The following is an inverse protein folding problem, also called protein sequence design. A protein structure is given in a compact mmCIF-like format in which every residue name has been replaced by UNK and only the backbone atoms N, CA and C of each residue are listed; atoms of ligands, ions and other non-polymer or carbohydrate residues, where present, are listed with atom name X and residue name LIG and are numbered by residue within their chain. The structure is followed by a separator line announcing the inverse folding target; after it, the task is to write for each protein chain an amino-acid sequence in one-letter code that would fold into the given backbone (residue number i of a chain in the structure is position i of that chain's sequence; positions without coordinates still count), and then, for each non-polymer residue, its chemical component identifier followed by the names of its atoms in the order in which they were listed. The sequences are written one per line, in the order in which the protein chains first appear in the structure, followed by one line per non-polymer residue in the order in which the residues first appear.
data_IF_018190675394
#
_entry.id   IF_018190675394
#
_cell.length_a   1.000
_cell.length_b   1.000
_cell.length_c   1.000
_cell.angle_alpha   90.00
_cell.angle_beta   90.00
_cell.angle_gamma   90.00
#
_symmetry.space_group_name_H-M   'P 1'
#
loop_
_entity.id
_entity.type
_entity.pdbx_description
1 polymer ?
#
# COMPACT_ATOMS: atom_id res chain seq x y z
N UNK A 1 30.27 21.66 3.12
CA UNK A 1 29.86 20.13 4.20
C UNK A 1 28.17 20.64 3.76
N UNK A 2 28.17 19.19 2.75
CA UNK A 2 27.36 18.99 2.11
C UNK A 2 26.11 18.07 3.17
N UNK A 3 24.94 18.75 3.59
CA UNK A 3 24.12 18.39 4.35
C UNK A 3 23.33 17.34 3.53
N UNK A 4 23.75 16.20 3.43
CA UNK A 4 22.50 15.32 2.88
C UNK A 4 21.30 15.03 3.60
N UNK A 5 20.10 15.60 3.48
CA UNK A 5 19.45 14.91 4.48
C UNK A 5 19.36 13.55 4.08
N UNK A 6 18.93 13.31 5.40
CA UNK A 6 18.62 11.58 5.49
C UNK A 6 17.48 11.10 4.71
N UNK A 7 17.32 10.02 3.79
CA UNK A 7 16.20 9.33 3.17
C UNK A 7 14.65 10.00 3.90
N UNK A 8 13.86 9.86 3.41
CA UNK A 8 12.77 9.89 4.54
C UNK A 8 12.39 8.31 4.49
N UNK A 9 12.35 7.83 5.69
CA UNK A 9 11.58 6.36 5.98
C UNK A 9 10.15 6.41 5.43
N UNK A 10 10.19 5.06 4.45
CA UNK A 10 8.49 4.93 3.73
C UNK A 10 8.33 3.91 3.70
N UNK A 11 6.93 3.47 3.89
CA UNK A 11 6.58 2.34 3.73
C UNK A 11 5.06 2.75 2.45
N UNK A 12 5.33 1.90 1.71
CA UNK A 12 3.66 1.77 0.74
C UNK A 12 2.83 0.70 1.14
N UNK A 13 1.52 0.66 1.13
CA UNK A 13 0.42 -0.01 1.35
C UNK A 13 -0.64 0.47 -0.29
N UNK A 14 -1.09 -0.50 -0.96
CA UNK A 14 -1.19 -0.36 -2.15
C UNK A 14 -1.51 -2.08 -2.64
N UNK A 15 -2.58 -1.61 -3.49
CA UNK A 15 -3.57 -2.82 -4.30
C UNK A 15 -3.27 -3.07 -5.75
N UNK A 16 -1.59 -3.09 -6.18
CA UNK A 16 -1.20 -2.76 -7.57
C UNK A 16 -2.17 -2.42 -9.32
N UNK A 17 -2.87 -1.25 -9.27
CA UNK A 17 -2.58 -1.34 -10.51
C UNK A 17 -1.67 -0.36 -11.32
N UNK A 18 -2.10 0.04 -12.64
CA UNK A 18 -1.08 0.76 -13.37
C UNK A 18 -0.49 1.67 -12.52
N UNK A 19 -1.86 2.70 -12.33
CA UNK A 19 -0.94 3.99 -11.49
C UNK A 19 -0.38 3.25 -10.11
N UNK A 20 -0.58 2.19 -9.29
CA UNK A 20 0.49 2.18 -8.55
C UNK A 20 2.32 1.07 -8.63
N UNK A 21 1.52 0.83 -9.74
CA UNK A 21 2.69 0.39 -10.59
C UNK A 21 4.13 1.65 -10.83
N UNK A 22 3.19 2.66 -11.27
CA UNK A 22 4.10 3.78 -11.52
C UNK A 22 4.83 4.63 -10.28
N UNK A 23 3.79 4.44 -9.07
CA UNK A 23 3.71 5.10 -7.84
C UNK A 23 5.62 4.46 -7.12
N UNK A 24 5.28 3.24 -7.30
CA UNK A 24 6.20 1.81 -6.91
C UNK A 24 7.41 2.12 -7.71
N UNK A 25 7.56 2.23 -8.54
CA UNK A 25 8.35 2.39 -9.63
C UNK A 25 9.69 3.65 -9.35
N UNK A 26 8.50 4.70 -9.00
CA UNK A 26 9.29 6.20 -8.46
C UNK A 26 9.93 5.83 -7.58
N UNK A 27 9.08 5.20 -6.50
CA UNK A 27 9.66 5.25 -5.09
C UNK A 27 11.39 4.62 -5.16
N UNK A 28 11.18 3.08 -6.03
CA UNK A 28 12.18 2.81 -6.18
C UNK A 28 13.33 2.97 -6.73
N UNK A 29 13.23 3.92 -8.02
CA UNK A 29 14.25 4.90 -8.44
C UNK A 29 14.82 5.83 -7.57
N UNK A 30 14.24 6.02 -6.62
CA UNK A 30 14.30 7.75 -5.98
C UNK A 30 15.12 7.17 -4.13
N UNK A 31 16.36 6.30 -4.33
CA UNK A 31 16.99 5.82 -3.35
C UNK A 31 17.91 6.87 -2.43
N UNK A 32 18.36 7.79 -3.24
CA UNK A 32 18.50 9.00 -2.01
C UNK A 32 17.48 10.11 -1.45
N UNK A 33 16.64 10.15 -1.71
CA UNK A 33 15.45 10.69 -1.42
C UNK A 33 14.49 10.07 -0.29
N UNK A 34 14.02 8.47 -0.87
CA UNK A 34 13.24 7.91 -0.16
C UNK A 34 13.92 6.42 0.19
N UNK A 35 13.87 6.12 1.47
CA UNK A 35 14.12 4.58 2.16
C UNK A 35 13.27 4.30 2.09
N UNK A 36 12.68 3.39 0.84
CA UNK A 36 11.62 2.62 1.32
C UNK A 36 12.00 0.79 2.02
N UNK A 37 11.47 0.89 3.36
CA UNK A 37 11.61 -0.18 4.08
C UNK A 37 10.82 -1.26 3.42
N UNK A 38 9.50 -1.16 3.01
CA UNK A 38 8.90 -2.30 2.43
C UNK A 38 7.65 -1.66 1.85
N UNK A 39 6.77 -2.84 1.01
CA UNK A 39 5.79 -2.82 0.08
C UNK A 39 4.87 -3.59 1.03
N UNK A 40 3.52 -3.23 1.30
CA UNK A 40 1.76 -3.69 1.90
C UNK A 40 1.13 -3.91 1.07
N UNK A 41 1.04 -5.17 0.27
CA UNK A 41 -0.18 -5.29 -0.47
C UNK A 41 -1.57 -5.51 0.38
N UNK A 42 -2.78 -4.97 -0.17
CA UNK A 42 -3.76 -5.13 0.28
C UNK A 42 -4.96 -5.00 -0.91
N UNK A 43 -6.01 -6.26 -1.01
CA UNK A 43 -7.54 -5.95 -1.75
C UNK A 43 -7.62 -5.01 -2.32
N UNK A 44 -8.49 -5.00 -3.56
CA UNK A 44 -9.11 -4.05 -3.99
C UNK A 44 -9.30 -3.88 -5.52
N UNK A 45 -8.49 -3.01 -5.78
CA UNK A 45 -8.12 -3.55 -7.47
C UNK A 45 -8.63 -4.62 -7.81
N UNK A 46 -7.84 -5.89 -7.32
CA UNK A 46 -8.27 -7.27 -7.74
C UNK A 46 -8.21 -8.08 -6.40
N UNK A 47 -8.05 -9.47 -6.07
CA UNK A 47 -7.87 -9.75 -5.01
C UNK A 47 -6.27 -10.34 -4.80
N UNK A 48 -6.48 -9.92 -3.34
CA UNK A 48 -4.83 -9.82 -2.75
C UNK A 48 -4.06 -10.61 -3.32
N UNK A 49 -4.26 -12.11 -3.81
CA UNK A 49 -3.47 -12.99 -4.28
C UNK A 49 -2.34 -12.34 -5.56
N UNK A 50 -3.62 -11.38 -6.47
CA UNK A 50 -2.73 -11.02 -7.67
C UNK A 50 -2.21 -9.27 -7.30
N UNK A 51 -2.55 -8.68 -6.24
CA UNK A 51 -1.58 -7.58 -6.02
C UNK A 51 -0.54 -7.73 -5.52
N UNK A 52 -0.59 -8.84 -4.37
CA UNK A 52 0.53 -8.55 -3.72
C UNK A 52 1.43 -9.50 -5.23
N UNK A 53 1.21 -10.22 -6.30
CA UNK A 53 2.21 -10.89 -7.26
C UNK A 53 2.21 -9.67 -8.01
N UNK A 54 1.58 -8.32 -8.00
CA UNK A 54 1.69 -7.46 -8.82
C UNK A 54 2.92 -6.39 -8.43
N UNK A 55 2.97 -6.22 -6.78
CA UNK A 55 3.99 -5.75 -6.25
C UNK A 55 5.34 -6.45 -6.63
N UNK A 56 5.65 -7.29 -6.16
CA UNK A 56 6.79 -8.33 -6.58
C UNK A 56 7.02 -8.20 -8.13
N UNK A 57 6.29 -8.24 -8.94
CA UNK A 57 6.65 -8.47 -10.18
C UNK A 57 7.15 -6.61 -10.30
N UNK A 58 6.43 -5.66 -10.03
CA UNK A 58 6.76 -3.99 -10.50
C UNK A 58 8.55 -4.08 -9.40
N UNK A 59 8.54 -4.58 -8.46
CA UNK A 59 9.52 -4.79 -7.62
C UNK A 59 10.75 -5.39 -8.64
N UNK A 60 10.58 -6.23 -8.77
CA UNK A 60 11.71 -6.99 -9.67
C UNK A 60 12.04 -6.31 -11.08
N UNK A 61 10.89 -5.52 -11.70
CA UNK A 61 11.47 -5.23 -13.07
C UNK A 61 11.94 -3.68 -12.96
N UNK A 62 11.87 -3.40 -11.14
CA UNK A 62 12.78 -1.76 -10.88
C UNK A 62 13.99 -2.09 -10.50
N UNK A 63 14.50 -3.38 -10.39
CA UNK A 63 15.90 -3.89 -10.26
C UNK A 63 15.96 -3.81 -8.57
N UNK A 64 14.95 -3.75 -7.76
CA UNK A 64 14.99 -3.96 -6.57
C UNK A 64 14.51 -5.07 -5.76
N UNK A 65 15.32 -6.50 -5.78
CA UNK A 65 15.06 -7.14 -5.66
C UNK A 65 14.77 -7.93 -3.73
N UNK A 66 15.62 -7.14 -3.34
CA UNK A 66 15.71 -6.51 -2.26
C UNK A 66 14.18 -6.16 -1.10
N UNK A 67 13.85 -5.16 -1.92
CA UNK A 67 13.04 -4.49 -0.89
C UNK A 67 12.04 -5.87 -0.64
N UNK A 68 11.20 -5.71 0.37
CA UNK A 68 10.70 -6.85 1.35
C UNK A 68 8.82 -6.47 0.72
N UNK A 69 8.15 -7.60 0.52
CA UNK A 69 6.70 -7.31 -0.29
C UNK A 69 5.98 -8.40 0.80
N UNK A 70 4.62 -7.55 1.76
CA UNK A 70 4.09 -8.33 2.42
C UNK A 70 2.66 -8.24 2.27
N UNK A 71 1.98 -9.27 2.25
CA UNK A 71 0.59 -9.82 1.90
C UNK A 71 -0.46 -9.19 3.16
N UNK A 72 -1.36 -9.06 2.69
CA UNK A 72 -2.21 -7.90 4.01
C UNK A 72 -3.28 -8.77 3.80
N UNK A 73 -4.31 -7.76 4.09
CA UNK A 73 -5.85 -7.98 4.34
C UNK A 73 -6.54 -8.63 2.75
N UNK A 74 -7.43 -9.41 2.91
CA UNK A 74 -7.31 -10.23 1.86
C UNK A 74 -8.86 -9.79 1.15
N UNK A 75 -9.57 -8.89 2.30
CA UNK A 75 -11.10 -8.33 2.34
C UNK A 75 -11.27 -7.01 3.16
N UNK A 76 -12.23 -6.39 3.03
CA UNK A 76 -12.38 -4.87 3.55
C UNK A 76 -13.17 -5.57 4.85
N UNK A 77 -12.91 -4.81 6.18
CA UNK A 77 -12.79 -5.16 7.64
C UNK A 77 -14.56 -5.58 7.15
N UNK A 78 -15.72 -4.81 6.55
CA UNK A 78 -16.84 -4.99 6.91
C UNK A 78 -17.72 -6.09 5.93
N UNK A 79 -17.20 -5.11 4.47
CA UNK A 79 -17.98 -4.65 3.51
C UNK A 79 -17.61 -6.46 2.80
N UNK A 80 -18.18 -6.65 1.55
CA UNK A 80 -17.60 -7.77 0.77
C UNK A 80 -16.61 -7.05 -0.12
N UNK A 81 -15.43 -7.41 -0.71
CA UNK A 81 -14.71 -7.67 -1.42
C UNK A 81 -15.73 -7.22 -2.74
N UNK A 82 -15.64 -6.00 -3.32
CA UNK A 82 -15.52 -5.07 -4.89
C UNK A 82 -14.33 -5.17 -5.70
N UNK A 83 -13.95 -5.67 -6.44
CA UNK A 83 -12.81 -5.13 -7.39
C UNK A 83 -13.03 -4.15 -8.72
N UNK A 84 -12.25 -3.69 -8.97
CA UNK A 84 -11.69 -3.16 -10.47
C UNK A 84 -11.11 -3.56 -11.80
N UNK A 85 -11.55 -4.77 -11.79
CA UNK A 85 -11.06 -5.52 -13.20
C UNK A 85 -11.81 -5.01 -13.98
N UNK A 86 -12.81 -4.45 -14.00
CA UNK A 86 -13.15 -3.26 -15.09
C UNK A 86 -12.56 -1.87 -15.64
N UNK A 87 -11.56 -1.92 -14.83
CA UNK A 87 -10.51 -0.46 -14.86
C UNK A 87 -8.91 -1.23 -15.14
N UNK A 88 -8.61 -1.97 -14.59
CA UNK A 88 -7.54 -2.38 -14.39
C UNK A 88 -7.12 -3.58 -15.33
N UNK A 89 -8.19 -4.06 -15.38
CA UNK A 89 -8.57 -5.73 -16.29
C UNK A 89 -7.97 -6.62 -15.20
N UNK A 90 -7.92 -8.01 -15.55
CA UNK A 90 -8.46 -9.05 -14.65
C UNK A 90 -7.17 -9.38 -13.90
N UNK A 91 -6.07 -9.20 -13.99
CA UNK A 91 -4.76 -9.04 -13.48
C UNK A 91 -4.84 -8.12 -12.50
N UNK A 92 -5.18 -6.88 -12.67
CA UNK A 92 -4.67 -6.01 -12.39
C UNK A 92 -3.61 -5.19 -13.35
N UNK A 93 -2.64 -4.87 -13.90
CA UNK A 93 -1.42 -4.73 -14.59
C UNK A 93 -1.83 -5.33 -15.89
N UNK A 94 -2.99 -5.71 -16.36
CA UNK A 94 -3.29 -6.34 -17.87
C UNK A 94 -2.91 -5.44 -18.80
N UNK A 95 -2.02 -6.11 -19.92
CA UNK A 95 -0.79 -5.97 -20.96
C UNK A 95 0.57 -5.23 -21.17
N UNK A 96 0.56 -5.39 -19.78
CA UNK A 96 2.25 -5.24 -18.74
C UNK A 96 3.19 -6.43 -19.41
N UNK A 97 2.89 -7.23 -19.30
CA UNK A 97 3.30 -8.29 -20.00
C UNK A 97 4.81 -8.96 -18.63
N UNK A 98 4.56 -8.88 -17.37
CA UNK A 98 5.67 -8.48 -16.39
C UNK A 98 6.01 -9.86 -15.99
N UNK A 99 7.28 -10.60 -15.64
CA UNK A 99 8.12 -11.77 -16.11
C UNK A 99 7.21 -12.32 -14.23
N UNK A 100 6.50 -13.75 -14.60
CA UNK A 100 6.85 -14.14 -12.69
C UNK A 100 7.72 -13.41 -12.06
N UNK A 101 7.01 -13.40 -10.68
CA UNK A 101 8.33 -12.57 -9.54
C UNK A 101 9.26 -13.97 -9.35
N UNK A 102 10.45 -13.38 -9.30
CA UNK A 102 11.75 -13.95 -8.61
C UNK A 102 11.57 -13.99 -7.06
N UNK A 103 11.24 -13.57 -6.44
CA UNK A 103 11.02 -14.11 -4.57
C UNK A 103 9.47 -14.42 -4.60
N UNK A 104 8.94 -15.15 -3.54
CA UNK A 104 8.30 -15.66 -3.03
C UNK A 104 7.56 -13.96 -1.72
N UNK A 105 6.07 -13.87 -1.90
CA UNK A 105 6.10 -12.75 -0.52
C UNK A 105 7.00 -13.11 0.91
N UNK A 106 6.77 -12.33 1.72
CA UNK A 106 7.70 -12.47 2.98
C UNK A 106 6.52 -12.99 3.59
N UNK A 107 7.10 -14.30 4.63
CA UNK A 107 6.31 -15.02 5.80
C UNK A 107 5.16 -14.12 6.63
N UNK A 108 5.40 -13.02 6.95
CA UNK A 108 4.91 -12.27 7.80
C UNK A 108 3.95 -12.07 7.45
N UNK A 109 2.41 -11.05 7.85
CA UNK A 109 1.28 -10.65 7.80
C UNK A 109 2.17 -8.96 7.21
N UNK A 110 1.14 -8.80 6.42
CA UNK A 110 1.58 -6.81 6.47
C UNK A 110 1.09 -6.23 7.68
N UNK A 111 0.07 -6.47 8.12
CA UNK A 111 -0.41 -6.08 9.33
C UNK A 111 0.59 -6.20 10.40
N UNK A 112 1.18 -7.22 10.77
CA UNK A 112 1.76 -7.28 11.91
C UNK A 112 2.85 -6.98 11.95
N UNK A 113 3.49 -6.97 10.29
CA UNK A 113 5.03 -5.90 9.80
C UNK A 113 4.89 -4.82 10.00
N UNK A 114 3.67 -3.79 9.99
CA UNK A 114 3.53 -2.52 10.26
C UNK A 114 3.72 -2.27 11.78
N UNK A 115 3.10 -3.32 12.40
CA UNK A 115 2.94 -2.62 14.28
C UNK A 115 4.26 -2.94 14.55
N UNK A 116 5.09 -4.16 14.43
CA UNK A 116 6.71 -4.23 14.25
C UNK A 116 7.28 -3.12 14.23
N UNK A 117 7.11 -2.75 12.66
CA UNK A 117 8.42 -1.90 12.01
C UNK A 117 7.80 -0.89 12.72
N UNK A 118 6.69 0.26 13.02
CA UNK A 118 6.39 0.93 13.51
C UNK A 118 6.90 1.08 14.75
N UNK A 119 6.58 0.09 15.60
CA UNK A 119 7.16 0.44 16.83
C UNK A 119 8.52 0.57 17.55
N UNK A 120 8.98 0.09 16.65
CA UNK A 120 10.41 -0.09 17.00
C UNK A 120 11.18 0.49 16.06
N UNK A 121 10.69 1.64 15.18
CA UNK A 121 11.18 2.63 14.65
C UNK A 121 11.97 4.04 15.04
N UNK A 122 13.47 4.11 14.74
CA UNK A 122 14.23 5.08 15.49
C UNK A 122 13.66 6.31 15.05
N UNK A 123 12.53 7.14 14.22
CA UNK A 123 12.11 8.06 13.87
C UNK A 123 10.92 8.08 13.04
N UNK A 124 9.77 8.65 13.19
CA UNK A 124 8.74 8.86 12.48
C UNK A 124 8.53 8.29 11.19
N UNK A 125 7.89 7.00 10.70
CA UNK A 125 7.80 6.82 9.50
C UNK A 125 6.39 7.59 8.70
N UNK A 126 6.59 7.87 7.40
CA UNK A 126 6.03 8.16 6.17
C UNK A 126 5.68 6.84 5.76
N UNK A 127 4.19 6.83 5.80
CA UNK A 127 2.87 6.27 4.89
C UNK A 127 2.67 6.53 3.56
N UNK A 128 2.75 5.74 2.65
CA UNK A 128 1.89 6.24 1.44
C UNK A 128 0.82 5.31 1.03
N UNK A 129 -0.30 5.00 1.24
CA UNK A 129 -1.37 4.55 1.39
C UNK A 129 -1.91 4.63 -0.02
N UNK A 130 -1.89 3.76 -1.47
CA UNK A 130 -2.71 3.79 -1.97
C UNK A 130 -3.93 3.04 -2.95
N UNK A 131 -4.33 2.17 -1.74
CA UNK A 131 -5.19 1.16 -1.84
C UNK A 131 -6.02 1.73 -1.14
N UNK A 132 -7.62 0.76 -0.69
CA UNK A 132 -7.57 1.02 0.84
C UNK A 132 -7.50 0.30 2.13
N UNK A 133 -7.99 1.29 2.92
CA UNK A 133 -6.96 1.63 4.19
C UNK A 133 -7.01 0.55 5.05
N UNK A 134 -7.40 -1.01 4.79
CA UNK A 134 -7.96 -2.19 5.65
C UNK A 134 -6.21 -2.33 6.38
N UNK A 135 -5.23 -2.55 5.79
CA UNK A 135 -4.25 -2.87 6.69
C UNK A 135 -3.75 -1.96 7.67
N UNK A 136 -3.90 -0.87 7.13
CA UNK A 136 -3.47 0.44 8.33
C UNK A 136 -4.62 0.64 9.41
N UNK A 137 -5.87 0.30 8.97
CA UNK A 137 -7.00 0.12 9.66
C UNK A 137 -6.77 -0.87 10.83
N UNK A 138 -6.68 -2.37 10.66
CA UNK A 138 -6.01 -2.92 11.41
C UNK A 138 -5.13 -2.94 11.65
N UNK A 139 -4.16 -2.77 11.47
CA UNK A 139 -2.73 -2.15 12.55
C UNK A 139 -3.06 -1.41 13.39
N UNK A 140 -3.72 -0.06 13.41
CA UNK A 140 -4.30 1.04 14.25
C UNK A 140 -5.12 -0.01 15.10
N UNK A 141 -6.36 -0.44 15.42
CA UNK A 141 -7.08 -1.71 15.81
C UNK A 141 -6.42 -2.14 16.97
N UNK A 142 -5.61 -2.68 16.12
CA UNK A 142 -4.49 -4.18 17.09
C UNK A 142 -3.40 -3.02 17.77
N UNK A 143 -3.02 -2.36 17.48
CA UNK A 143 -1.33 -1.49 18.08
C UNK A 143 -1.91 0.14 17.83
N UNK A 144 -3.25 1.09 19.24
CA UNK A 144 -2.83 2.25 18.56
C UNK A 144 -1.90 3.14 19.28
N UNK A 145 -1.03 2.68 20.06
CA UNK A 145 0.17 3.04 20.38
C UNK A 145 0.97 3.56 18.97
N UNK A 146 1.05 2.63 17.86
CA UNK A 146 1.61 2.59 16.93
C UNK A 146 1.53 4.56 15.66
N UNK A 147 0.52 5.13 15.91
CA UNK A 147 -0.03 6.40 15.67
C UNK A 147 1.17 7.64 15.93
N UNK A 148 2.09 6.85 17.08
CA UNK A 148 2.87 8.18 17.46
C UNK A 148 3.97 8.13 16.90
N UNK A 149 4.26 7.01 16.18
CA UNK A 149 5.78 6.67 14.78
C UNK A 149 5.28 6.69 13.07
N UNK A 150 3.69 7.41 13.52
CA UNK A 150 3.72 7.77 11.84
C UNK A 150 3.74 9.04 11.54
N UNK A 151 5.05 9.62 11.01
CA UNK A 151 5.03 10.96 11.07
C UNK A 151 4.27 12.05 9.92
N UNK A 152 3.64 10.83 8.78
CA UNK A 152 3.15 11.51 7.66
C UNK A 152 2.23 10.19 7.37
N UNK A 153 0.98 10.50 6.93
CA UNK A 153 0.10 9.73 6.18
C UNK A 153 -0.22 10.68 4.88
N UNK A 154 -0.08 10.15 4.05
CA UNK A 154 -0.31 10.12 2.80
C UNK A 154 -0.94 9.48 1.88
N UNK A 155 -2.35 9.71 1.44
CA UNK A 155 -3.35 8.58 0.85
C UNK A 155 -3.71 9.20 -0.03
N UNK A 156 -4.11 8.10 -1.18
CA UNK A 156 -4.96 8.31 -2.69
C UNK A 156 -6.43 7.78 -1.84
N UNK A 157 -7.38 8.83 -2.44
CA UNK A 157 -8.48 8.39 -1.44
C UNK A 157 -9.57 9.53 -1.67
N UNK A 158 -11.10 9.27 -1.52
CA UNK A 158 -11.77 10.09 -1.11
C UNK A 158 -12.00 11.21 -2.41
N UNK A 159 -13.28 11.48 -2.53
CA UNK A 159 -13.64 12.56 -3.20
C UNK A 159 -14.47 14.18 -2.67
N UNK A 160 -13.93 15.25 -3.37
CA UNK A 160 -14.16 16.39 -3.29
C UNK A 160 -15.82 16.52 -3.48
N UNK A 161 -16.19 16.15 -4.62
CA UNK A 161 -17.25 16.70 -5.51
C UNK A 161 -17.96 15.14 -6.10
N UNK A 162 -17.29 14.43 -7.20
CA UNK A 162 -18.06 13.36 -7.78
C UNK A 162 -16.79 12.48 -7.13
N UNK A 163 -17.27 10.87 -7.52
CA UNK A 163 -16.36 10.40 -7.36
C UNK A 163 -16.59 9.28 -8.33
N UNK A 164 -15.90 8.44 -8.03
CA UNK A 164 -15.36 7.71 -9.44
C UNK A 164 -16.02 5.91 -9.48
N UNK A 165 -16.30 5.74 -8.47
CA UNK A 165 -17.01 4.43 -8.50
C UNK A 165 -19.08 4.77 -8.12
N UNK A 166 -18.92 5.86 -7.21
CA UNK A 166 -20.48 6.08 -7.40
C UNK A 166 -20.53 7.42 -7.41
N UNK A 167 -21.74 8.05 -8.00
CA UNK A 167 -21.71 9.77 -7.39
C UNK A 167 -20.89 10.53 -6.79
N UNK A 168 -20.72 10.44 -5.89
CA UNK A 168 -20.47 10.67 -4.92
C UNK A 168 -18.91 10.00 -4.16
N UNK A 169 -18.89 8.83 -4.19
CA UNK A 169 -17.41 8.30 -3.69
C UNK A 169 -15.90 7.78 -4.49
N UNK A 170 -15.44 7.90 -4.17
CA UNK A 170 -13.78 7.53 -4.63
C UNK A 170 -14.32 6.00 -4.06
N UNK A 171 -13.21 4.99 -4.94
CA UNK A 171 -13.31 3.40 -5.19
C UNK A 171 -12.12 3.11 -3.55
N UNK A 172 -11.31 3.87 -3.50
CA UNK A 172 -10.47 3.10 -2.31
C UNK A 172 -11.34 3.30 -1.02
N UNK A 173 -12.31 4.63 -0.87
CA UNK A 173 -12.82 5.13 0.61
C UNK A 173 -14.45 3.84 0.36
N UNK A 174 -14.93 3.87 -0.60
CA UNK A 174 -15.49 3.40 -0.94
C UNK A 174 -15.66 1.42 -0.79
N UNK A 175 -14.46 0.95 -0.97
CA UNK A 175 -14.06 -0.42 -0.91
C UNK A 175 -13.94 -0.75 0.49
N UNK A 176 -13.53 0.09 1.67
CA UNK A 176 -13.63 -0.47 2.98
C UNK A 176 -13.61 1.24 3.73
N UNK A 177 -15.26 1.50 3.99
CA UNK A 177 -15.40 2.78 5.09
C UNK A 177 -15.12 2.76 5.70
N UNK A 178 -15.22 1.81 6.86
CA UNK A 178 -14.85 1.44 7.84
C UNK A 178 -13.63 1.60 8.36
N UNK A 179 -12.84 1.28 7.74
CA UNK A 179 -11.22 1.48 7.56
C UNK A 179 -10.75 2.90 7.23
N UNK A 180 -11.47 3.47 6.39
CA UNK A 180 -11.28 4.73 6.27
C UNK A 180 -11.88 5.83 7.30
N UNK A 181 -13.10 5.34 8.68
CA UNK A 181 -13.26 5.92 9.34
C UNK A 181 -12.12 5.97 10.60
N UNK A 182 -11.91 4.55 10.65
CA UNK A 182 -10.59 4.60 11.78
C UNK A 182 -9.44 5.36 11.53
N UNK A 183 -8.99 5.16 10.54
CA UNK A 183 -7.88 5.83 10.20
C UNK A 183 -8.22 7.42 10.12
N UNK A 184 -8.80 8.00 9.60
CA UNK A 184 -9.08 9.21 10.06
C UNK A 184 -9.60 10.17 11.28
N UNK A 185 -9.68 9.32 11.89
CA UNK A 185 -10.42 8.85 13.71
C UNK A 185 -9.10 8.87 14.65
N UNK A 186 -7.77 8.18 13.93
CA UNK A 186 -7.47 8.02 14.45
C UNK A 186 -5.71 9.39 15.16
#
# INVERSE_FOLDING_TARGET
MSNTAKALPLIIDCDPGQDDAIALMLAMASPEELNLLGICAVAGNVPLVLTEANARRIRDVSGRPEVAVFAGCPRPMVKILETAEYVHGKSGIDGAGLPDPSRPVEAAHAVDWLVDTLRHADAPITLATLGPLTNIAMAIVMAPDIVENIGQLVLMGGALSLGNITPAAEFNIYSDPHAAHIVFEA
#
